data_IF_478886811118
#
_entry.id   IF_478886811118
#
_cell.length_a   1.000
_cell.length_b   1.000
_cell.length_c   1.000
_cell.angle_alpha   90.00
_cell.angle_beta   90.00
_cell.angle_gamma   90.00
#
_symmetry.space_group_name_H-M   'P 1'
#
loop_
_entity.id
_entity.type
_entity.pdbx_description
1 polymer ?
#
# COMPACT_ATOMS: atom_id res chain seq x y z
N UNK A 1 -5.10 -0.75 16.79
CA UNK A 1 -4.82 -2.07 16.73
C UNK A 1 -4.53 -2.77 17.85
N UNK A 2 -5.12 -2.86 19.56
CA UNK A 2 -3.82 -3.63 20.50
C UNK A 2 -3.40 -4.95 20.09
N UNK A 3 -2.76 -5.28 19.16
CA UNK A 3 -2.20 -7.20 19.38
C UNK A 3 -1.56 -6.98 20.38
N UNK A 4 -1.88 -8.09 21.30
CA UNK A 4 -0.69 -8.68 22.23
C UNK A 4 0.13 -9.94 21.77
N UNK A 5 -0.31 -10.72 20.65
CA UNK A 5 0.28 -11.93 20.04
C UNK A 5 1.84 -11.75 19.31
N UNK A 6 3.11 -10.76 18.98
CA UNK A 6 4.00 -10.74 18.53
C UNK A 6 3.81 -10.44 17.12
N UNK A 7 2.68 -9.90 16.14
CA UNK A 7 2.09 -9.82 14.90
C UNK A 7 3.01 -8.96 13.96
N UNK A 8 3.74 -8.67 14.81
CA UNK A 8 4.58 -7.28 14.34
C UNK A 8 5.64 -7.92 13.67
N UNK A 9 5.91 -7.69 12.21
CA UNK A 9 6.13 -8.20 11.02
C UNK A 9 5.45 -9.30 9.81
N UNK A 10 4.59 -9.75 10.48
CA UNK A 10 3.85 -10.89 10.18
C UNK A 10 2.85 -10.39 8.70
N UNK A 11 3.58 -10.34 7.70
CA UNK A 11 3.17 -9.89 6.50
C UNK A 11 1.86 -11.08 5.91
N UNK A 12 1.90 -12.01 6.25
CA UNK A 12 1.33 -13.39 6.24
C UNK A 12 0.46 -13.14 6.74
N UNK A 13 0.08 -13.17 8.01
CA UNK A 13 -1.66 -12.14 8.37
C UNK A 13 -2.10 -11.52 7.90
N UNK A 14 -1.35 -10.46 7.84
CA UNK A 14 -1.94 -8.83 7.41
C UNK A 14 -2.37 -9.01 6.18
N UNK A 15 -1.71 -10.06 5.09
CA UNK A 15 -2.20 -9.47 3.52
C UNK A 15 -3.35 -10.76 2.95
N UNK A 16 -2.96 -12.09 4.05
CA UNK A 16 -3.74 -12.93 4.20
C UNK A 16 -5.20 -12.55 3.19
N UNK A 17 -6.19 -11.99 4.00
CA UNK A 17 -7.72 -11.38 3.80
C UNK A 17 -7.55 -10.77 2.33
N UNK A 18 -6.34 -10.01 2.35
CA UNK A 18 -6.64 -9.04 0.75
C UNK A 18 -6.26 -10.51 -0.27
N UNK A 19 -5.29 -11.44 -0.31
CA UNK A 19 -5.38 -12.49 -1.11
C UNK A 19 -6.15 -13.42 -1.37
N UNK A 20 -6.87 -13.64 0.26
CA UNK A 20 -8.29 -14.26 -0.46
C UNK A 20 -8.84 -13.95 -1.43
N UNK A 21 -9.08 -11.95 -0.71
CA UNK A 21 -10.48 -11.62 -1.48
C UNK A 21 -10.10 -11.83 -3.08
N UNK A 22 -8.55 -10.59 -3.66
CA UNK A 22 -8.42 -11.28 -4.59
C UNK A 22 -8.66 -13.05 -5.48
N UNK A 23 -7.87 -13.60 -4.87
CA UNK A 23 -8.33 -15.02 -5.24
C UNK A 23 -10.32 -15.51 -5.86
N UNK A 24 -10.90 -14.95 -4.75
CA UNK A 24 -12.26 -15.06 -5.29
C UNK A 24 -12.77 -13.92 -6.07
N UNK A 25 -12.07 -12.97 -6.27
CA UNK A 25 -12.06 -11.78 -7.68
C UNK A 25 -11.40 -12.41 -9.25
N UNK A 26 -10.97 -13.68 -9.03
CA UNK A 26 -10.18 -14.30 -10.35
C UNK A 26 -8.61 -14.10 -10.12
N UNK A 27 -8.32 -13.59 -9.57
CA UNK A 27 -6.84 -13.14 -9.72
C UNK A 27 -5.84 -14.46 -8.32
N UNK A 28 -6.55 -16.12 -8.94
CA UNK A 28 -6.03 -17.06 -8.04
C UNK A 28 -4.61 -16.77 -7.92
N UNK A 29 -3.65 -16.32 -8.87
CA UNK A 29 -2.08 -16.67 -9.01
C UNK A 29 -1.63 -15.71 -8.09
N UNK A 30 -2.49 -14.73 -7.34
CA UNK A 30 -1.75 -13.57 -6.31
C UNK A 30 -1.17 -14.34 -5.00
N UNK A 31 0.01 -13.88 -4.73
CA UNK A 31 0.70 -14.34 -3.62
C UNK A 31 1.53 -13.35 -2.82
N UNK A 32 2.16 -14.14 -1.59
CA UNK A 32 2.77 -12.80 -0.65
C UNK A 32 4.20 -13.70 -0.79
N UNK A 33 5.14 -13.32 -1.97
CA UNK A 33 6.67 -13.49 -1.72
C UNK A 33 7.70 -12.44 -0.87
N UNK A 34 8.91 -13.08 -0.96
CA UNK A 34 9.73 -11.97 -0.10
C UNK A 34 9.14 -12.10 1.21
N UNK A 35 9.41 -10.76 1.66
CA UNK A 35 9.29 -10.22 2.83
C UNK A 35 7.55 -9.46 3.04
N UNK A 36 7.23 -8.51 2.12
CA UNK A 36 6.05 -7.87 2.30
C UNK A 36 5.42 -7.48 0.66
N UNK A 37 5.63 -8.47 -0.14
CA UNK A 37 5.33 -8.25 -1.93
C UNK A 37 4.25 -8.63 -2.13
N UNK A 38 2.89 -8.54 -2.49
CA UNK A 38 2.42 -9.32 -2.93
C UNK A 38 2.95 -8.68 -4.66
N UNK A 39 2.96 -10.71 -5.37
CA UNK A 39 3.03 -10.92 -6.60
C UNK A 39 2.13 -11.22 -7.49
N UNK A 40 2.34 -11.33 -8.41
CA UNK A 40 1.42 -12.53 -9.91
C UNK A 40 1.98 -12.37 -11.06
N UNK A 41 1.86 -14.04 -11.19
CA UNK A 41 3.30 -14.06 -12.30
C UNK A 41 4.57 -13.82 -12.45
N UNK A 42 5.17 -13.51 -10.86
CA UNK A 42 6.26 -13.38 -10.42
C UNK A 42 6.55 -11.76 -10.83
N UNK A 43 5.62 -10.90 -10.73
CA UNK A 43 5.27 -9.52 -11.18
C UNK A 43 4.49 -8.49 -9.40
N UNK A 44 4.87 -7.66 -9.10
CA UNK A 44 4.34 -6.99 -7.96
C UNK A 44 3.65 -6.26 -8.09
N UNK A 45 2.36 -6.52 -7.74
CA UNK A 45 0.96 -5.76 -7.61
C UNK A 45 1.02 -4.97 -6.69
N UNK A 46 1.75 -5.01 -5.37
CA UNK A 46 1.43 -4.36 -4.19
C UNK A 46 2.94 -4.82 -3.46
N UNK A 47 3.47 -3.34 -2.61
CA UNK A 47 4.04 -3.34 -1.57
C UNK A 47 3.09 -2.91 -0.67
N UNK A 48 4.13 -3.76 0.99
CA UNK A 48 3.19 -3.42 2.28
C UNK A 48 4.70 -2.70 3.20
N UNK A 49 4.06 -2.25 4.04
CA UNK A 49 4.65 -2.06 5.42
C UNK A 49 3.99 -1.92 6.78
N UNK A 50 5.33 -2.18 7.74
CA UNK A 50 4.36 -2.14 8.85
C UNK A 50 5.46 -0.95 9.78
N UNK A 51 4.33 -0.42 10.79
CA UNK A 51 5.09 0.13 12.12
C UNK A 51 4.24 0.04 13.44
N UNK A 52 5.10 -0.31 14.29
CA UNK A 52 4.61 -0.82 15.75
C UNK A 52 5.44 0.38 16.69
N UNK A 53 4.94 0.85 17.75
CA UNK A 53 5.27 1.39 18.49
C UNK A 53 4.23 1.80 20.06
N UNK A 54 4.68 1.74 21.40
CA UNK A 54 4.26 1.69 22.16
C UNK A 54 2.65 0.57 22.03
N UNK A 55 3.08 -0.78 21.62
CA UNK A 55 2.20 -1.65 21.84
C UNK A 55 1.30 -1.54 20.94
N UNK A 56 0.94 -0.49 19.98
CA UNK A 56 0.02 -0.42 18.55
C UNK A 56 0.99 -0.66 17.47
N UNK A 57 0.28 -0.82 16.56
CA UNK A 57 1.06 -1.48 15.16
C UNK A 57 -0.01 -0.92 14.05
N UNK A 58 0.30 0.19 13.22
CA UNK A 58 -0.06 0.23 11.99
C UNK A 58 0.33 -0.51 10.41
N UNK A 59 -0.42 -0.43 9.67
CA UNK A 59 -0.14 -1.45 8.36
C UNK A 59 -1.06 -0.88 6.98
N UNK A 60 0.38 -0.93 6.18
CA UNK A 60 -0.24 -0.29 5.54
C UNK A 60 0.23 -1.27 3.97
N UNK A 61 -0.97 -1.15 2.58
CA UNK A 61 -0.13 -1.40 1.09
C UNK A 61 -1.06 -0.79 0.22
N UNK A 62 0.01 -0.71 -0.56
CA UNK A 62 -0.50 -0.42 -2.46
C UNK A 62 -0.98 -1.42 -3.31
N UNK A 63 -1.70 -1.41 -3.68
CA UNK A 63 -2.32 -2.19 -5.03
C UNK A 63 -2.58 -1.17 -6.70
N UNK A 64 -1.82 -2.01 -7.42
CA UNK A 64 -2.15 -1.23 -8.50
C UNK A 64 -2.86 -2.12 -9.14
N UNK A 65 -4.09 -1.41 -9.43
CA UNK A 65 -4.97 -1.91 -10.34
C UNK A 65 -5.54 -1.89 -11.61
N UNK A 66 -5.19 -0.67 -12.05
CA UNK A 66 -5.26 -0.16 -13.37
C UNK A 66 -4.36 1.21 -13.36
N UNK A 67 -3.61 1.47 -13.26
CA UNK A 67 -1.84 2.30 -13.47
C UNK A 67 -1.67 2.27 -14.77
N UNK A 68 -1.31 3.46 -15.53
CA UNK A 68 -0.27 3.99 -16.30
C UNK A 68 1.04 3.35 -15.89
N UNK A 69 1.54 2.39 -16.09
CA UNK A 69 2.75 1.65 -15.89
C UNK A 69 4.19 2.38 -16.30
N UNK A 70 3.89 3.32 -17.37
CA UNK A 70 4.49 3.93 -17.92
C UNK A 70 4.57 5.64 -17.28
N UNK A 71 4.04 5.72 -17.14
CA UNK A 71 4.14 6.92 -15.98
C UNK A 71 4.70 6.71 -14.83
N UNK A 72 4.23 5.46 -14.38
CA UNK A 72 5.03 5.13 -12.85
C UNK A 72 6.37 5.00 -12.97
N UNK A 73 6.84 4.57 -14.04
CA UNK A 73 7.99 4.00 -14.55
C UNK A 73 9.04 5.92 -14.69
N UNK A 74 8.04 6.69 -15.05
CA UNK A 74 8.72 7.99 -15.60
C UNK A 74 8.55 8.87 -14.58
N UNK A 75 8.24 8.34 -12.91
CA UNK A 75 8.03 9.57 -12.17
C UNK A 75 9.22 8.38 -11.14
N UNK A 76 9.53 7.01 -11.50
CA UNK A 76 10.16 6.72 -10.40
C UNK A 76 11.70 6.48 -11.16
N UNK A 77 11.93 7.15 -12.07
CA UNK A 77 13.49 7.57 -12.82
C UNK A 77 14.45 7.50 -11.75
N UNK A 78 15.56 6.91 -11.48
CA UNK A 78 16.56 7.17 -10.23
C UNK A 78 17.15 8.26 -10.85
N UNK A 79 17.79 9.46 -10.11
CA UNK A 79 18.79 10.25 -10.96
C UNK A 79 20.05 9.31 -11.32
N UNK A 80 20.44 9.79 -12.58
CA UNK A 80 21.67 9.06 -12.88
C UNK A 80 22.51 8.87 -12.17
N UNK A 81 23.08 9.85 -11.26
CA UNK A 81 23.81 9.01 -10.16
C UNK A 81 23.95 7.88 -9.19
N UNK A 82 22.78 7.86 -9.03
CA UNK A 82 22.58 6.43 -8.30
C UNK A 82 22.26 5.16 -9.10
N UNK A 83 22.94 5.05 -10.42
CA UNK A 83 22.62 4.33 -12.06
C UNK A 83 23.64 3.25 -11.81
N UNK A 84 25.12 4.03 -11.76
CA UNK A 84 26.50 3.65 -11.59
C UNK A 84 26.80 2.26 -10.80
N UNK A 85 25.77 2.28 -9.63
CA UNK A 85 26.54 1.41 -8.34
C UNK A 85 25.31 -0.22 -8.61
N UNK A 86 24.15 0.00 -9.19
CA UNK A 86 23.47 -1.28 -9.18
C UNK A 86 23.20 -1.12 -10.50
N UNK A 87 23.25 -2.11 -11.73
CA UNK A 87 22.41 -2.69 -12.53
C UNK A 87 20.57 -2.60 -12.36
N UNK A 88 20.27 -1.70 -12.45
CA UNK A 88 19.03 -1.46 -12.38
C UNK A 88 17.75 -1.95 -13.27
N UNK A 89 17.83 -3.47 -13.17
CA UNK A 89 16.45 -3.77 -14.04
C UNK A 89 15.54 -3.04 -14.05
N UNK A 90 14.98 -2.74 -15.31
CA UNK A 90 13.63 -1.77 -15.73
C UNK A 90 12.80 -2.21 -14.80
N UNK A 91 12.10 -1.12 -13.78
CA UNK A 91 10.67 -0.89 -13.06
C UNK A 91 9.87 -1.84 -13.70
N UNK A 92 9.69 -1.45 -14.86
CA UNK A 92 8.24 -2.11 -16.32
C UNK A 92 8.38 -3.60 -15.82
N UNK A 93 10.06 -4.45 -15.90
CA UNK A 93 9.54 -6.02 -15.57
C UNK A 93 9.63 -6.70 -14.84
N UNK A 94 9.23 -5.78 -13.19
CA UNK A 94 9.45 -6.19 -12.03
C UNK A 94 7.74 -5.85 -11.66
N UNK A 95 6.62 -4.97 -12.33
CA UNK A 95 5.79 -4.76 -11.57
C UNK A 95 4.61 -5.08 -12.97
N UNK A 96 2.99 -5.39 -12.23
CA UNK A 96 2.60 -4.92 -12.92
C UNK A 96 0.92 -4.92 -12.14
N UNK A 97 -0.20 -4.60 -13.04
CA UNK A 97 -1.34 -4.09 -12.71
C UNK A 97 -2.31 -5.65 -12.83
N UNK A 98 -3.02 -5.63 -11.07
CA UNK A 98 -4.01 -6.49 -11.51
C UNK A 98 -5.38 -6.75 -12.16
N UNK A 99 -5.64 -5.69 -13.02
CA UNK A 99 -6.82 -5.77 -13.86
C UNK A 99 -7.19 -7.03 -14.99
N UNK A 100 -5.86 -7.15 -15.63
CA UNK A 100 -5.19 -8.30 -16.23
C UNK A 100 -5.80 -9.98 -15.63
N UNK A 101 -5.90 -9.82 -14.42
CA UNK A 101 -5.31 -11.00 -13.94
C UNK A 101 -7.12 -11.44 -12.77
N UNK A 102 -7.94 -10.40 -12.41
CA UNK A 102 -8.94 -10.48 -12.25
C UNK A 102 -9.83 -10.77 -13.60
N UNK A 103 -11.52 -11.44 -12.88
CA UNK A 103 -12.65 -12.47 -13.82
C UNK A 103 -12.79 -11.17 -14.33
N UNK A 104 -13.50 -11.46 -15.99
CA UNK A 104 -14.37 -10.24 -16.56
C UNK A 104 -15.18 -9.41 -16.07
N UNK A 105 -16.22 -10.07 -15.00
CA UNK A 105 -16.73 -9.36 -14.25
C UNK A 105 -16.46 -8.18 -13.82
N UNK A 106 -14.78 -7.94 -13.23
CA UNK A 106 -14.25 -7.38 -12.46
C UNK A 106 -13.34 -5.88 -13.17
N UNK A 107 -13.02 -6.33 -14.75
CA UNK A 107 -12.18 -5.44 -15.43
C UNK A 107 -12.61 -4.29 -15.73
N UNK A 108 -14.13 -4.20 -15.83
CA UNK A 108 -14.56 -2.70 -16.39
C UNK A 108 -14.66 -1.61 -14.77
N UNK A 109 -14.36 -2.26 -13.76
CA UNK A 109 -14.49 -1.19 -12.70
C UNK A 109 -13.50 -0.07 -12.48
N UNK A 110 -14.17 0.99 -11.86
CA UNK A 110 -13.04 1.93 -11.58
C UNK A 110 -12.70 1.74 -10.32
N UNK A 111 -11.51 2.19 -10.19
CA UNK A 111 -11.15 2.31 -8.89
C UNK A 111 -11.41 2.06 -6.91
N UNK A 112 -12.74 2.97 -7.09
CA UNK A 112 -14.12 2.99 -6.45
C UNK A 112 -14.45 1.99 -6.53
N UNK A 113 -14.83 1.36 -7.28
CA UNK A 113 -15.72 0.00 -7.48
C UNK A 113 -14.87 -1.40 -6.96
N UNK A 114 -13.90 -1.08 -7.41
CA UNK A 114 -12.81 -2.40 -7.22
C UNK A 114 -12.42 -2.04 -5.66
N UNK A 115 -12.07 -0.98 -5.14
CA UNK A 115 -11.96 -1.32 -3.41
C UNK A 115 -13.13 -1.56 -2.78
N UNK A 116 -14.37 -0.94 -3.08
CA UNK A 116 -15.36 -1.38 -2.78
C UNK A 116 -15.55 -2.82 -2.53
N UNK A 117 -15.58 -3.50 -4.09
CA UNK A 117 -15.60 -5.05 -3.87
C UNK A 117 -14.81 -5.79 -2.96
N UNK A 118 -13.15 -5.19 -3.35
CA UNK A 118 -12.55 -5.80 -1.99
C UNK A 118 -12.89 -5.91 -0.93
N UNK A 119 -13.34 -4.91 -0.45
CA UNK A 119 -13.79 -4.54 0.91
C UNK A 119 -15.08 -5.51 1.24
N UNK A 120 -15.96 -5.66 0.45
CA UNK A 120 -17.36 -6.98 0.90
C UNK A 120 -16.63 -8.18 0.83
N UNK A 121 -15.42 -8.67 0.06
CA UNK A 121 -14.80 -9.95 0.40
C UNK A 121 -14.41 -9.97 1.76
N UNK A 122 -13.22 -8.98 1.82
CA UNK A 122 -12.24 -9.17 2.94
C UNK A 122 -13.52 -9.19 4.18
N UNK A 123 -14.29 -8.87 3.82
CA UNK A 123 -15.57 -8.57 5.50
C UNK A 123 -16.38 -9.94 5.73
N UNK A 124 -16.17 -10.25 3.90
CA UNK A 124 -17.68 -11.62 3.85
C UNK A 124 -18.68 -10.94 3.93
N UNK A 125 -19.24 -9.89 3.22
CA UNK A 125 -20.57 -9.41 3.46
C UNK A 125 -21.09 -9.05 2.23
N UNK A 126 -22.43 -8.73 1.80
CA UNK A 126 -22.95 -8.49 0.24
C UNK A 126 -23.20 -7.14 -0.21
N UNK A 127 -23.07 -6.27 1.02
CA UNK A 127 -23.37 -4.69 0.98
C UNK A 127 -22.49 -3.79 1.48
N UNK A 128 -22.00 -2.24 1.12
CA UNK A 128 -20.94 -1.42 1.33
C UNK A 128 -21.44 -1.25 2.90
N UNK A 129 -22.51 -1.47 3.31
CA UNK A 129 -23.18 -0.58 4.52
C UNK A 129 -23.24 -1.96 5.46
N UNK A 130 -22.47 -2.99 5.62
CA UNK A 130 -22.69 -4.02 6.33
C UNK A 130 -20.79 -3.87 6.32
N UNK A 131 -20.28 -3.20 5.91
CA UNK A 131 -18.98 -3.19 6.37
C UNK A 131 -18.70 -2.16 7.66
N UNK A 132 -18.07 -2.50 8.43
CA UNK A 132 -17.66 -1.90 9.95
C UNK A 132 -17.40 -0.67 9.65
N UNK A 133 -18.10 0.24 10.03
CA UNK A 133 -17.09 1.53 9.67
C UNK A 133 -17.29 2.31 11.41
N UNK A 134 -15.96 2.86 11.35
CA UNK A 134 -15.61 3.71 12.21
C UNK A 134 -15.62 5.19 12.13
N UNK A 135 -16.79 5.74 13.20
CA UNK A 135 -17.46 6.87 13.14
C UNK A 135 -16.13 8.01 14.18
N UNK A 136 -15.61 8.95 13.19
CA UNK A 136 -14.82 9.77 14.12
C UNK A 136 -15.49 10.72 15.17
N UNK A 137 -15.23 10.76 16.08
CA UNK A 137 -16.01 12.08 17.13
C UNK A 137 -15.47 13.59 16.94
N UNK A 138 -16.15 14.31 17.75
CA UNK A 138 -15.70 15.93 17.53
C UNK A 138 -14.30 15.84 18.22
N UNK A 139 -14.04 15.09 19.15
CA UNK A 139 -12.80 15.34 20.24
C UNK A 139 -11.68 14.64 19.07
N UNK A 140 -12.15 13.00 18.49
CA UNK A 140 -10.83 12.80 18.04
C UNK A 140 -10.60 13.68 16.40
N UNK A 141 -11.36 14.51 16.23
CA UNK A 141 -11.05 15.58 14.81
C UNK A 141 -10.55 16.50 15.51
N UNK A 142 -10.63 16.88 16.83
CA UNK A 142 -9.61 17.91 17.46
C UNK A 142 -8.22 17.85 17.83
N UNK A 143 -8.12 16.51 18.18
CA UNK A 143 -6.66 15.36 18.01
C UNK A 143 -6.20 15.41 16.60
N UNK A 144 -7.17 14.98 16.03
CA UNK A 144 -6.60 15.03 14.51
C UNK A 144 -5.99 16.30 14.00
N UNK A 145 -6.44 17.33 14.38
CA UNK A 145 -6.21 18.84 13.68
C UNK A 145 -4.85 19.56 14.53
N UNK A 146 -4.77 18.98 15.86
CA UNK A 146 -3.79 19.42 16.96
C UNK A 146 -2.85 18.44 16.37
N UNK A 147 -2.71 17.59 16.09
CA UNK A 147 -1.61 16.96 15.48
C UNK A 147 -1.18 17.49 13.89
N UNK A 148 -1.73 17.59 13.64
CA UNK A 148 -1.84 18.42 11.90
C UNK A 148 -1.24 19.30 12.37
N UNK A 149 -1.11 20.44 13.24
CA UNK A 149 -0.63 21.71 13.63
C UNK A 149 0.98 21.36 14.20
N UNK A 150 1.50 20.50 15.16
CA UNK A 150 2.74 20.13 15.88
C UNK A 150 3.19 19.52 14.69
N UNK A 151 3.02 19.07 13.76
CA UNK A 151 3.84 18.18 12.94
C UNK A 151 3.51 18.37 11.83
N UNK A 152 2.52 17.94 10.78
CA UNK A 152 2.51 17.86 9.69
C UNK A 152 2.24 19.72 8.93
N UNK A 153 1.82 19.77 9.50
CA UNK A 153 2.08 21.38 9.08
C UNK A 153 3.42 22.14 9.75
N UNK A 154 4.34 21.91 10.52
CA UNK A 154 5.29 22.30 10.73
C UNK A 154 6.66 21.88 10.06
N UNK A 155 7.13 22.89 9.57
CA UNK A 155 7.96 22.95 8.81
C UNK A 155 9.44 22.01 9.30
N UNK A 156 9.85 22.31 10.71
CA UNK A 156 10.93 21.36 11.81
C UNK A 156 10.68 20.29 11.30
N UNK A 157 9.33 19.66 11.98
CA UNK A 157 8.85 18.56 11.45
C UNK A 157 9.30 18.07 10.24
N UNK A 158 8.74 18.51 9.38
CA UNK A 158 8.51 18.09 7.63
C UNK A 158 10.43 18.36 7.40
N UNK A 159 11.14 18.75 7.72
CA UNK A 159 12.34 19.41 7.20
C UNK A 159 13.57 19.88 8.71
N UNK A 160 12.77 20.38 9.70
CA UNK A 160 14.10 20.60 9.85
C UNK A 160 14.88 19.16 11.20
N UNK A 161 14.61 18.31 10.85
CA UNK A 161 14.99 17.22 12.06
C UNK A 161 16.22 16.13 10.69
N UNK A 162 16.02 16.71 9.65
CA UNK A 162 17.16 16.14 8.33
C UNK A 162 18.58 16.11 8.54
N UNK A 163 19.06 15.14 8.47
CA UNK A 163 20.22 14.87 8.66
C UNK A 163 20.85 16.01 7.78
N UNK A 164 22.08 16.77 8.01
CA UNK A 164 22.47 18.13 7.15
C UNK A 164 23.35 17.08 6.05
N UNK A 165 23.26 17.79 4.55
CA UNK A 165 23.74 17.34 3.47
C UNK A 165 23.96 18.31 2.40
N UNK A 166 25.32 17.65 1.99
CA UNK A 166 25.40 18.60 0.18
C UNK A 166 25.38 18.23 -0.68
N UNK A 167 24.39 18.83 -2.33
CA UNK A 167 24.51 18.41 -2.87
C UNK A 167 25.95 19.14 -3.78
N UNK A 168 26.55 17.92 -4.38
CA UNK A 168 27.60 18.16 -5.49
C UNK A 168 27.14 18.17 -6.50
N UNK A 169 26.64 19.30 -7.86
CA UNK A 169 26.17 19.31 -8.90
C UNK A 169 27.67 18.63 -9.85
N UNK A 170 27.46 17.88 -10.42
CA UNK A 170 28.69 16.96 -11.48
C UNK A 170 28.29 17.69 -12.58
#
# INVERSE_FOLDING_TARGET
>A
YKRQDGSFRDFASFTKPVIQALHKMGATGAVLEGRNDLLIDGKKFSGNAMYAKDGRMTAHGTILFDSDLDEVTNALKPRKAKIESKGVKSIRSRVTNLKPYVSEEYKDLTIEEFRDRLLLEIFGVDRREDVPELKLTDKDWEGVMKIREERMGNWDWNYGHSPQFDIKAV
#
